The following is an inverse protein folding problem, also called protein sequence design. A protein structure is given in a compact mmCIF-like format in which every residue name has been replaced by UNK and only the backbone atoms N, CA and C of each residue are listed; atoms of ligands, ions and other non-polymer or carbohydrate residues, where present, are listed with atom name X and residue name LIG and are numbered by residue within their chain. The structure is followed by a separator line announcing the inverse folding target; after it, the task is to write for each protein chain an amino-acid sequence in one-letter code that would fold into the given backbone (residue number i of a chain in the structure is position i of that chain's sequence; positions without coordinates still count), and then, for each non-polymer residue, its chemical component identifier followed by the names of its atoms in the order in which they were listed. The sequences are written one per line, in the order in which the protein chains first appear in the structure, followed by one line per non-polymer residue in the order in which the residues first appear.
data_IF_091024084881
#
_entry.id   IF_091024084881
#
_cell.length_a   1.000
_cell.length_b   1.000
_cell.length_c   1.000
_cell.angle_alpha   90.00
_cell.angle_beta   90.00
_cell.angle_gamma   90.00
#
_symmetry.space_group_name_H-M   'P 1'
#
loop_
_entity.id
_entity.type
_entity.pdbx_description
1 polymer ?
#
# COMPACT_ATOMS: atom_id res chain seq x y z
N UNK A 1 -21.14 -4.16 -14.55
CA UNK A 1 -21.25 -3.96 -15.58
C UNK A 1 -20.19 -2.46 -15.06
N UNK A 2 -19.30 -2.55 -14.69
CA UNK A 2 -18.54 -1.22 -14.41
C UNK A 2 -18.07 -0.46 -15.87
N UNK A 3 -19.04 0.56 -15.28
CA UNK A 3 -18.97 1.88 -16.37
C UNK A 3 -17.57 2.48 -16.22
N UNK A 4 -16.76 2.67 -16.94
CA UNK A 4 -16.01 3.63 -17.56
C UNK A 4 -16.11 4.86 -17.14
N UNK A 5 -15.48 5.17 -15.89
CA UNK A 5 -15.24 6.19 -15.40
C UNK A 5 -16.13 6.59 -14.31
N UNK A 6 -17.08 6.13 -13.52
CA UNK A 6 -17.96 6.21 -12.79
C UNK A 6 -17.50 4.98 -11.43
N UNK A 7 -16.53 5.69 -10.43
CA UNK A 7 -16.38 5.26 -9.10
C UNK A 7 -18.00 5.36 -8.80
N UNK A 8 -18.00 3.21 -8.30
CA UNK A 8 -19.10 3.35 -7.03
C UNK A 8 -19.00 3.89 -6.02
N UNK A 9 -20.19 3.98 -5.33
CA UNK A 9 -20.23 4.87 -3.86
C UNK A 9 -19.66 3.11 -2.77
N UNK A 10 -20.10 2.18 -3.32
CA UNK A 10 -19.70 1.05 -3.22
C UNK A 10 -17.54 0.97 -2.80
N UNK A 11 -17.21 1.10 -3.99
CA UNK A 11 -15.85 1.28 -3.84
C UNK A 11 -15.40 2.02 -3.35
N UNK A 12 -15.89 3.48 -2.90
CA UNK A 12 -15.41 4.51 -2.24
C UNK A 12 -15.89 4.23 -0.97
N UNK A 13 -16.90 3.46 -0.49
CA UNK A 13 -17.19 3.24 0.89
C UNK A 13 -15.85 1.80 1.28
N UNK A 14 -15.37 1.27 0.35
CA UNK A 14 -14.70 -0.04 0.82
C UNK A 14 -13.38 0.47 0.70
N UNK A 15 -13.05 1.58 0.06
CA UNK A 15 -11.75 2.47 -0.32
C UNK A 15 -11.32 2.63 0.96
N UNK A 16 -12.73 3.44 1.85
CA UNK A 16 -12.45 4.57 3.36
C UNK A 16 -12.45 3.41 3.97
N UNK A 17 -12.92 2.39 4.39
CA UNK A 17 -12.81 1.10 5.60
C UNK A 17 -11.36 0.65 5.40
N UNK A 18 -10.89 0.57 4.49
CA UNK A 18 -8.98 0.12 4.16
C UNK A 18 -8.39 1.58 4.47
N UNK A 19 -8.72 2.41 4.29
CA UNK A 19 -7.74 3.96 4.91
C UNK A 19 -8.15 3.92 6.44
N UNK A 20 -9.48 3.42 7.02
CA UNK A 20 -9.37 3.84 8.19
C UNK A 20 -8.79 2.33 9.01
N UNK A 21 -8.51 1.13 8.65
CA UNK A 21 -7.43 0.15 9.02
C UNK A 21 -6.30 0.60 8.39
N UNK A 22 -5.64 1.42 7.35
CA UNK A 22 -4.29 1.59 7.60
C UNK A 22 -4.12 2.51 8.59
N UNK A 23 -4.77 3.59 8.57
CA UNK A 23 -4.52 4.65 9.97
C UNK A 23 -4.13 3.81 11.34
N UNK A 24 -5.37 3.53 11.58
CA UNK A 24 -5.64 2.49 12.84
C UNK A 24 -3.98 2.14 13.22
N UNK A 25 -3.23 0.78 12.20
CA UNK A 25 -2.00 0.15 12.16
C UNK A 25 -0.85 0.88 12.03
N UNK A 26 -1.03 2.04 11.69
CA UNK A 26 -0.10 2.96 11.81
C UNK A 26 -0.27 3.67 13.29
N UNK A 27 -1.00 3.98 13.30
CA UNK A 27 -1.07 4.31 15.10
C UNK A 27 -0.48 3.75 15.93
N UNK A 28 -0.56 2.42 15.45
CA UNK A 28 0.05 1.19 16.41
C UNK A 28 1.51 1.52 16.59
N UNK A 29 1.98 1.46 15.26
CA UNK A 29 3.60 1.58 14.39
C UNK A 29 3.73 2.47 14.97
N UNK A 30 2.82 4.08 15.28
CA UNK A 30 4.16 5.58 15.91
C UNK A 30 4.10 4.79 17.50
N UNK A 31 3.01 4.48 18.15
CA UNK A 31 3.13 3.96 19.58
C UNK A 31 4.44 2.95 19.98
N UNK A 32 4.46 1.76 19.43
CA UNK A 32 5.34 1.16 19.50
C UNK A 32 6.53 1.79 18.82
N UNK A 33 7.09 2.37 18.29
CA UNK A 33 8.14 3.31 17.85
C UNK A 33 8.39 4.71 19.34
N UNK A 34 7.89 5.42 19.79
CA UNK A 34 7.51 5.67 21.02
C UNK A 34 7.94 5.19 21.97
N UNK A 35 7.48 3.96 22.31
CA UNK A 35 8.07 3.33 23.47
C UNK A 35 9.13 2.60 23.58
N UNK A 36 9.95 2.60 22.11
CA UNK A 36 11.36 2.19 21.96
C UNK A 36 11.26 0.39 21.77
N UNK A 37 10.06 0.32 21.65
CA UNK A 37 10.33 -1.61 21.32
C UNK A 37 10.52 -1.85 19.95
N UNK A 38 11.68 -2.09 19.93
CA UNK A 38 11.77 -2.42 17.96
C UNK A 38 11.39 -3.44 18.06
N UNK A 39 11.11 -4.90 19.01
CA UNK A 39 10.52 -6.00 18.33
C UNK A 39 8.74 -5.68 18.12
N UNK A 40 8.00 -5.07 18.66
CA UNK A 40 6.94 -4.43 18.67
C UNK A 40 6.83 -3.78 17.01
N UNK A 41 7.59 -2.29 17.21
CA UNK A 41 7.85 -1.86 16.33
C UNK A 41 7.91 -2.56 14.35
N UNK A 42 9.12 -3.50 14.39
CA UNK A 42 9.47 -4.32 13.62
C UNK A 42 7.52 -5.34 13.22
N UNK A 43 7.30 -5.94 14.28
CA UNK A 43 5.64 -6.47 14.07
C UNK A 43 4.72 -5.48 13.30
N UNK A 44 4.49 -4.48 14.26
CA UNK A 44 3.34 -3.29 13.95
C UNK A 44 3.49 -3.61 12.62
N UNK A 45 4.67 -2.85 11.77
CA UNK A 45 5.40 -2.21 11.04
C UNK A 45 5.04 -3.55 9.92
N UNK A 46 5.35 -4.55 9.84
CA UNK A 46 4.66 -5.90 9.00
C UNK A 46 3.12 -5.53 8.66
N UNK A 47 2.37 -5.57 9.75
CA UNK A 47 1.00 -5.60 9.59
C UNK A 47 0.72 -4.23 8.89
N UNK A 48 0.92 -3.07 9.13
CA UNK A 48 0.72 -1.78 8.40
C UNK A 48 1.23 -2.12 7.09
N UNK A 49 3.00 -2.50 6.44
CA UNK A 49 3.09 -3.37 5.20
C UNK A 49 1.61 -4.16 4.19
N UNK A 50 0.84 -5.12 5.44
CA UNK A 50 0.18 -5.66 4.94
C UNK A 50 -1.28 -5.08 4.46
N UNK A 51 -1.77 -4.22 5.39
CA UNK A 51 -2.54 -3.72 4.94
C UNK A 51 -2.94 -2.50 4.00
N UNK A 52 -1.42 -1.66 3.58
CA UNK A 52 -1.21 -1.33 2.53
C UNK A 52 -1.40 -1.92 1.07
N UNK A 53 -0.62 -3.14 1.42
CA UNK A 53 -0.52 -4.34 0.37
C UNK A 53 -2.40 -4.89 -0.11
N UNK A 54 -3.09 -4.93 0.78
CA UNK A 54 -4.22 -4.99 0.48
C UNK A 54 -5.06 -3.63 -0.09
N UNK A 55 -4.57 -2.91 0.35
CA UNK A 55 -5.29 -1.59 -0.34
C UNK A 55 -5.52 -1.46 -1.32
N UNK A 56 -3.71 -1.36 -1.94
CA UNK A 56 -3.76 -1.36 -3.31
C UNK A 56 -4.10 -2.38 -3.88
N UNK A 57 -4.00 -3.71 -3.61
CA UNK A 57 -4.45 -4.84 -4.22
C UNK A 57 -6.21 -4.34 -4.87
N UNK A 58 -6.74 -3.66 -3.84
CA UNK A 58 -8.11 -3.17 -3.84
C UNK A 58 -8.23 -2.87 -5.20
N UNK A 59 -7.37 -1.42 -5.45
CA UNK A 59 -7.18 -0.59 -6.08
C UNK A 59 -7.22 -0.85 -7.21
N UNK A 60 -6.14 -2.09 -7.54
CA UNK A 60 -5.49 -2.65 -8.94
C UNK A 60 -6.98 -3.40 -9.50
N UNK A 61 -7.66 -3.82 -8.29
CA UNK A 61 -8.74 -4.52 -9.12
C UNK A 61 -10.19 -3.98 -9.32
N UNK A 62 -10.08 -3.07 -9.22
CA UNK A 62 -10.95 -1.72 -9.21
C UNK A 62 -10.64 -0.98 -10.39
N UNK A 63 -9.72 -1.51 -11.11
CA UNK A 63 -8.68 -0.61 -12.14
C UNK A 63 -8.23 0.51 -11.85
N UNK A 64 -8.03 1.30 -10.83
CA UNK A 64 -7.45 2.29 -9.98
C UNK A 64 -5.88 1.91 -9.68
N UNK A 65 -5.07 2.28 -10.89
CA UNK A 65 -3.27 2.39 -10.40
C UNK A 65 -3.35 3.48 -10.04
N UNK A 66 -2.81 3.45 -8.13
CA UNK A 66 -2.14 4.41 -7.65
C UNK A 66 -1.32 5.14 -8.00
N UNK A 67 -0.69 4.62 -9.27
CA UNK A 67 0.69 5.43 -9.54
C UNK A 67 0.68 5.68 -11.46
N UNK A 68 -0.42 5.69 -11.55
CA UNK A 68 -0.69 5.63 -13.24
C UNK A 68 -0.13 4.40 -13.47
N UNK A 69 -0.44 4.05 -15.29
CA UNK A 69 0.52 3.11 -15.96
C UNK A 69 1.82 3.15 -16.15
N UNK A 70 2.64 3.97 -15.80
CA UNK A 70 3.83 4.39 -15.78
C UNK A 70 4.78 4.49 -14.79
N UNK A 71 4.39 4.11 -13.54
CA UNK A 71 4.70 4.37 -12.27
C UNK A 71 6.30 3.70 -12.07
N UNK A 72 6.65 2.18 -12.55
CA UNK A 72 8.03 2.13 -12.80
C UNK A 72 8.65 3.07 -12.98
N UNK A 73 8.52 4.14 -14.18
CA UNK A 73 9.36 5.32 -14.55
C UNK A 73 9.84 6.55 -13.68
N UNK A 74 8.14 6.44 -12.71
CA UNK A 74 8.59 7.58 -12.02
C UNK A 74 8.98 7.21 -11.14
N UNK A 75 9.50 6.22 -9.89
CA UNK A 75 10.30 5.94 -9.03
C UNK A 75 11.72 5.93 -9.33
N UNK A 76 12.55 6.84 -8.91
CA UNK A 76 13.91 6.56 -8.71
C UNK A 76 14.02 5.29 -8.61
N UNK A 77 15.46 4.71 -9.24
CA UNK A 77 15.53 3.46 -9.10
C UNK A 77 16.25 2.64 -7.77
N UNK A 78 15.26 2.62 -6.49
CA UNK A 78 15.17 2.04 -5.72
C UNK A 78 15.24 0.29 -5.89
N UNK A 79 16.67 0.29 -6.05
CA UNK A 79 16.99 -1.23 -5.85
C UNK A 79 16.45 -2.19 -6.84
N UNK A 80 16.34 -2.35 -8.03
CA UNK A 80 16.24 -3.58 -9.00
C UNK A 80 17.80 -3.54 -9.51
N UNK A 81 18.48 -4.58 -8.41
CA UNK A 81 20.20 -4.66 -8.59
C UNK A 81 19.58 -5.61 -9.78
N UNK A 82 20.11 -4.96 -11.08
CA UNK A 82 20.70 -5.80 -12.31
C UNK A 82 21.36 -6.96 -11.94
N UNK A 83 20.69 -8.37 -12.46
CA UNK A 83 21.07 -9.01 -12.34
C UNK A 83 22.30 -9.08 -13.79
N UNK A 84 23.09 -8.47 -13.89
CA UNK A 84 24.08 -8.81 -14.84
C UNK A 84 24.43 -9.96 -15.32
N UNK A 85 23.47 -10.27 -16.22
CA UNK A 85 23.82 -11.52 -17.35
C UNK A 85 25.25 -11.29 -18.62
N UNK A 86 26.68 -11.43 -17.09
CA UNK A 86 27.63 -11.60 -18.10
C UNK A 86 27.97 -12.72 -18.67
N UNK A 87 27.61 -12.78 -20.08
CA UNK A 87 28.44 -13.31 -21.33
C UNK A 87 29.62 -13.64 -20.79
#
# INVERSE_FOLDING_TARGET
MTTDGVIDDHVLARYRELLDQEDAAFNEVEHAFEDGDRVHFENDLALWRKAIEAKISYLEKCGLSLLGPNWADTLPDLGRSKQTTSV
#
